data_IF_068604458253
#
_entry.id   IF_068604458253
#
_cell.length_a   1.000
_cell.length_b   1.000
_cell.length_c   1.000
_cell.angle_alpha   90.00
_cell.angle_beta   90.00
_cell.angle_gamma   90.00
#
_symmetry.space_group_name_H-M   'P 1'
#
loop_
_entity.id
_entity.type
_entity.pdbx_description
1 polymer ?
#
# COMPACT_ATOMS: atom_id res chain seq x y z
N UNK A 1 -4.24 9.13 18.06
CA UNK A 1 -3.60 9.67 16.18
C UNK A 1 -2.19 10.13 16.83
N UNK A 2 -1.77 10.85 17.48
CA UNK A 2 -0.55 11.56 17.93
C UNK A 2 0.38 10.41 18.67
N UNK A 3 0.30 9.65 20.08
CA UNK A 3 1.14 9.00 20.34
C UNK A 3 1.11 7.68 19.56
N UNK A 4 0.15 7.37 18.63
CA UNK A 4 0.59 5.98 17.59
C UNK A 4 1.84 6.81 16.36
N UNK A 5 1.32 7.86 16.03
CA UNK A 5 2.21 8.33 14.99
C UNK A 5 3.55 8.92 15.30
N UNK A 6 3.32 9.11 16.98
CA UNK A 6 5.10 9.29 17.41
C UNK A 6 5.97 8.09 17.88
N UNK A 7 4.91 6.97 18.03
CA UNK A 7 5.72 5.71 18.76
C UNK A 7 6.51 5.22 16.96
N UNK A 8 5.68 5.51 15.55
CA UNK A 8 6.09 4.96 14.37
C UNK A 8 6.94 5.83 13.49
N UNK A 9 7.07 7.41 14.37
CA UNK A 9 8.08 8.14 13.83
C UNK A 9 9.31 7.94 14.61
N UNK A 10 9.60 7.70 15.78
CA UNK A 10 10.42 7.22 16.26
C UNK A 10 11.12 5.88 15.76
N UNK A 11 10.55 5.24 15.25
CA UNK A 11 10.67 3.44 14.95
C UNK A 11 11.64 4.07 13.54
N UNK A 12 10.78 4.57 12.73
CA UNK A 12 11.49 5.47 11.38
C UNK A 12 12.89 6.16 11.50
N UNK A 13 13.08 7.15 12.84
CA UNK A 13 13.90 8.10 12.36
C UNK A 13 15.38 6.59 12.99
N UNK A 14 14.99 5.72 13.93
CA UNK A 14 15.95 4.52 14.10
C UNK A 14 16.63 4.23 13.26
N UNK A 15 15.51 3.43 12.00
CA UNK A 15 15.71 3.02 11.13
C UNK A 15 16.36 3.23 9.78
N UNK A 16 16.10 5.02 10.08
CA UNK A 16 17.36 5.85 9.35
C UNK A 16 18.49 6.63 10.08
N UNK A 17 18.42 5.72 11.58
CA UNK A 17 19.91 6.62 12.11
C UNK A 17 19.64 8.15 12.11
N UNK A 18 18.09 8.61 12.09
CA UNK A 18 18.37 10.11 12.24
C UNK A 18 17.65 10.69 13.26
N UNK A 19 18.22 12.16 13.59
CA UNK A 19 18.38 12.84 15.09
C UNK A 19 16.38 13.18 15.29
N UNK A 20 16.43 13.87 16.32
CA UNK A 20 15.16 13.78 17.30
C UNK A 20 14.81 15.24 16.26
N UNK A 21 15.53 16.37 16.05
CA UNK A 21 14.80 17.12 14.98
C UNK A 21 14.75 17.36 13.58
N UNK A 22 14.95 16.09 13.44
CA UNK A 22 15.14 16.14 11.46
C UNK A 22 13.63 16.09 10.91
N UNK A 23 13.16 17.01 10.57
CA UNK A 23 12.38 17.24 9.66
C UNK A 23 11.67 16.16 8.80
N UNK A 24 10.64 14.97 9.14
CA UNK A 24 10.33 13.85 8.10
C UNK A 24 9.39 14.43 6.89
N UNK A 25 8.83 15.46 7.25
CA UNK A 25 7.45 16.12 6.43
C UNK A 25 8.10 17.17 5.22
N UNK A 26 7.41 17.36 4.45
CA UNK A 26 7.84 18.52 3.60
C UNK A 26 7.03 20.23 4.15
N UNK A 27 7.94 21.43 3.68
CA UNK A 27 7.49 21.84 4.49
C UNK A 27 5.71 22.36 4.44
N UNK A 28 5.14 22.13 3.05
CA UNK A 28 4.05 22.49 2.21
C UNK A 28 3.05 21.11 2.97
N UNK A 29 3.45 19.95 3.55
CA UNK A 29 2.71 18.93 4.45
C UNK A 29 1.98 19.34 5.21
N UNK A 30 0.60 19.42 5.18
CA UNK A 30 -0.34 19.53 6.22
C UNK A 30 -0.80 18.44 6.81
N UNK A 31 -0.72 17.87 8.42
CA UNK A 31 -1.52 16.64 8.85
C UNK A 31 -3.02 16.72 8.52
N UNK A 32 -2.95 15.86 8.06
CA UNK A 32 -4.81 15.02 7.63
C UNK A 32 -5.57 15.85 9.44
N UNK A 33 -6.98 16.67 8.47
CA UNK A 33 -7.71 17.36 9.90
C UNK A 33 -8.15 15.81 10.45
N UNK A 34 -7.92 15.12 11.11
CA UNK A 34 -8.63 13.73 11.57
C UNK A 34 -9.75 14.09 13.38
N UNK A 35 -10.86 14.68 13.33
CA UNK A 35 -11.51 14.52 14.50
C UNK A 35 -11.51 13.19 15.01
N UNK A 36 -11.36 12.85 16.19
CA UNK A 36 -11.68 11.51 16.87
C UNK A 36 -12.37 10.76 16.38
N UNK A 37 -13.77 11.68 16.14
CA UNK A 37 -15.27 10.42 15.41
C UNK A 37 -14.32 9.79 14.10
N UNK A 38 -13.85 10.69 13.05
CA UNK A 38 -13.44 10.54 11.85
C UNK A 38 -12.47 8.71 11.73
N UNK A 39 -11.28 9.66 12.48
CA UNK A 39 -10.48 8.76 13.27
C UNK A 39 -10.61 7.20 13.51
N UNK A 40 -11.69 7.32 14.53
CA UNK A 40 -12.60 5.71 15.19
C UNK A 40 -13.07 5.09 14.02
N UNK A 41 -13.41 5.67 13.02
CA UNK A 41 -14.34 5.37 12.08
C UNK A 41 -13.91 4.88 10.72
N UNK A 42 -12.26 5.59 10.49
CA UNK A 42 -11.24 4.80 9.64
C UNK A 42 -10.94 3.70 10.48
N UNK A 43 -10.59 4.13 11.70
CA UNK A 43 -9.64 2.25 12.32
C UNK A 43 -10.41 1.14 12.27
N UNK A 44 -11.79 1.58 11.82
CA UNK A 44 -13.04 0.32 11.71
C UNK A 44 -12.62 -0.24 10.40
N UNK A 45 -11.95 0.29 9.36
CA UNK A 45 -10.90 -0.58 7.86
C UNK A 45 -9.80 -0.87 8.12
N UNK A 46 -9.50 -0.47 9.61
CA UNK A 46 -8.06 -1.41 10.04
C UNK A 46 -6.82 -0.18 9.12
N UNK A 47 -7.07 1.10 9.04
CA UNK A 47 -5.95 2.20 8.38
C UNK A 47 -5.46 2.37 9.70
N UNK A 48 -3.81 2.34 9.32
CA UNK A 48 -2.97 2.93 9.97
C UNK A 48 -2.31 3.92 9.38
N UNK A 49 -1.43 5.01 10.32
CA UNK A 49 -1.20 6.56 10.00
C UNK A 49 0.27 6.36 9.98
N UNK A 50 0.77 6.63 8.78
CA UNK A 50 2.25 6.67 8.61
C UNK A 50 2.85 7.75 7.91
N UNK A 51 4.39 8.47 8.41
CA UNK A 51 5.06 9.38 7.95
C UNK A 51 5.87 8.69 6.96
N UNK A 52 5.85 8.92 5.38
CA UNK A 52 6.64 8.57 4.05
C UNK A 52 8.05 9.68 4.01
N UNK A 53 9.25 9.89 4.75
CA UNK A 53 9.91 10.48 4.56
C UNK A 53 10.57 11.81 3.68
N UNK A 54 10.21 12.87 3.73
CA UNK A 54 10.82 13.82 2.63
C UNK A 54 12.40 13.23 1.82
N UNK A 55 12.34 13.36 0.75
CA UNK A 55 13.16 12.39 -0.20
C UNK A 55 14.31 14.06 -0.25
N UNK A 56 14.46 14.56 0.59
CA UNK A 56 15.67 15.34 0.71
C UNK A 56 16.26 14.79 2.50
N UNK A 57 15.49 13.69 3.00
CA UNK A 57 16.31 13.06 4.10
C UNK A 57 16.52 11.79 4.28
N UNK A 58 15.46 10.88 3.34
CA UNK A 58 15.32 9.80 2.98
C UNK A 58 15.36 9.58 1.25
N UNK A 59 16.03 9.59 0.46
CA UNK A 59 16.08 9.82 -0.91
C UNK A 59 16.00 8.21 -1.01
N UNK A 60 15.31 8.01 -2.65
CA UNK A 60 15.30 6.52 -2.70
C UNK A 60 16.68 6.22 -3.73
N UNK A 61 17.90 6.16 -2.70
CA UNK A 61 19.08 5.87 -3.33
C UNK A 61 19.49 4.61 -3.16
N UNK A 62 21.13 4.77 -3.30
CA UNK A 62 21.68 2.79 -3.01
C UNK A 62 21.35 2.37 -1.55
N UNK A 63 21.27 3.48 -0.45
CA UNK A 63 21.49 3.09 0.53
C UNK A 63 19.69 2.45 0.83
N UNK A 64 18.81 3.50 0.50
CA UNK A 64 17.54 2.88 0.61
C UNK A 64 16.84 1.14 -0.35
N UNK A 65 17.58 1.52 -1.28
CA UNK A 65 17.93 -0.02 -1.37
C UNK A 65 18.14 -1.04 -1.13
N UNK A 66 19.39 -0.91 -0.80
CA UNK A 66 20.54 -1.80 0.15
C UNK A 66 19.74 -2.13 1.17
N UNK A 67 18.92 -1.03 2.28
CA UNK A 67 17.57 -1.32 2.91
C UNK A 67 16.73 -2.09 3.16
N UNK A 68 15.96 -1.91 2.07
CA UNK A 68 14.46 -2.13 1.56
C UNK A 68 14.48 -3.35 0.50
N UNK A 69 15.54 -3.14 -0.13
CA UNK A 69 15.13 -4.04 -1.16
C UNK A 69 16.04 -5.14 -1.50
N UNK A 70 16.76 -6.02 -0.65
CA UNK A 70 18.12 -6.60 -0.21
C UNK A 70 18.15 -7.49 -0.92
N UNK A 71 17.17 -8.32 -1.33
CA UNK A 71 16.65 -9.69 -2.08
C UNK A 71 16.45 -9.30 -3.88
N UNK A 72 16.18 -7.88 -4.02
CA UNK A 72 16.00 -7.79 -5.11
C UNK A 72 17.01 -8.56 -6.50
N UNK A 73 15.78 -8.65 -7.60
CA UNK A 73 17.19 -9.46 -8.65
C UNK A 73 17.52 -8.27 -9.12
N UNK A 74 19.08 -9.41 -9.42
CA UNK A 74 20.12 -8.53 -10.27
C UNK A 74 19.59 -7.53 -11.56
N UNK A 75 18.37 -7.80 -12.22
CA UNK A 75 17.90 -7.03 -13.28
C UNK A 75 17.17 -5.53 -12.66
N UNK A 76 16.62 -5.72 -11.37
CA UNK A 76 15.70 -4.79 -10.39
C UNK A 76 16.34 -3.10 -10.63
N UNK A 77 17.60 -2.65 -10.95
CA UNK A 77 18.53 -1.46 -11.60
C UNK A 77 19.04 -1.31 -13.11
N UNK A 78 18.38 -2.67 -13.89
CA UNK A 78 18.85 -2.66 -15.46
C UNK A 78 17.45 -2.03 -16.05
N UNK A 79 17.43 -1.30 -17.30
CA UNK A 79 16.29 -1.04 -17.78
C UNK A 79 16.22 -2.61 -18.18
N UNK A 80 14.60 -2.50 -18.70
CA UNK A 80 13.77 -3.64 -19.21
C UNK A 80 13.31 -3.37 -20.46
N UNK A 81 13.19 -4.89 -21.51
CA UNK A 81 12.87 -4.67 -22.78
C UNK A 81 11.76 -3.82 -22.81
N UNK A 82 12.17 -2.32 -23.43
CA UNK A 82 11.09 -1.44 -24.01
C UNK A 82 10.17 0.10 -22.68
N UNK A 83 11.30 -0.71 -21.25
CA UNK A 83 10.57 -0.23 -20.23
C UNK A 83 11.74 0.45 -19.42
N UNK A 84 11.41 1.32 -18.36
CA UNK A 84 12.57 2.01 -17.18
C UNK A 84 12.51 0.47 -16.45
N UNK A 85 13.83 0.58 -15.79
CA UNK A 85 14.14 -0.21 -15.03
C UNK A 85 12.99 -0.27 -13.40
N UNK A 86 12.65 -1.16 -12.58
CA UNK A 86 11.72 -1.52 -11.57
C UNK A 86 11.96 -0.03 -10.60
N UNK A 87 13.40 -0.32 -10.04
CA UNK A 87 14.12 0.66 -9.39
C UNK A 87 13.40 2.31 -9.40
N UNK A 88 13.84 2.68 -11.21
CA UNK A 88 13.52 4.50 -11.49
C UNK A 88 12.02 4.10 -11.35
N UNK A 89 11.25 3.21 -11.90
CA UNK A 89 9.67 3.21 -11.40
C UNK A 89 9.32 3.99 -9.95
N UNK A 90 9.90 2.48 -9.10
CA UNK A 90 9.56 3.01 -7.87
C UNK A 90 10.26 4.12 -7.32
N UNK A 91 10.67 4.30 -7.58
CA UNK A 91 11.78 5.97 -7.34
C UNK A 91 11.16 7.31 -7.99
N UNK A 92 10.61 7.14 -8.77
CA UNK A 92 9.77 8.13 -9.43
C UNK A 92 7.98 7.70 -9.03
N UNK A 93 7.51 7.07 -8.77
CA UNK A 93 6.37 6.58 -7.74
C UNK A 93 6.00 7.21 -6.46
N UNK A 94 7.13 6.50 -5.87
CA UNK A 94 7.59 7.11 -4.27
C UNK A 94 7.74 8.64 -4.49
N UNK A 95 8.46 9.24 -5.12
CA UNK A 95 8.71 10.61 -5.16
C UNK A 95 7.63 10.89 -4.45
N UNK A 96 6.20 10.62 -5.38
CA UNK A 96 4.99 11.39 -5.47
C UNK A 96 4.35 11.25 -3.52
N UNK A 97 4.78 10.49 -3.13
CA UNK A 97 4.56 10.17 -1.75
C UNK A 97 5.41 10.76 -0.47
N UNK A 98 6.35 10.95 -1.24
CA UNK A 98 7.74 11.40 0.04
C UNK A 98 7.24 12.91 0.74
N UNK A 99 7.63 13.17 1.89
CA UNK A 99 7.32 14.09 2.78
C UNK A 99 5.82 14.34 2.96
N UNK A 100 5.12 13.27 2.90
CA UNK A 100 3.90 13.10 3.14
C UNK A 100 3.31 12.03 4.27
N UNK A 101 2.06 12.49 4.91
CA UNK A 101 1.25 11.59 6.06
C UNK A 101 0.37 10.55 4.83
N UNK A 102 0.46 9.45 4.91
CA UNK A 102 -0.34 8.15 4.26
C UNK A 102 -0.76 7.48 5.28
N UNK A 103 -2.24 6.94 5.24
CA UNK A 103 -3.32 5.88 5.74
C UNK A 103 -2.67 4.49 5.12
N UNK A 104 -2.55 3.46 5.74
CA UNK A 104 -2.91 1.73 5.01
C UNK A 104 -3.27 1.41 5.88
N UNK A 105 -4.28 0.42 4.85
CA UNK A 105 -4.85 -0.54 5.30
C UNK A 105 -3.78 -1.94 5.48
N UNK A 106 -4.35 -2.18 7.42
CA UNK A 106 -3.10 -3.21 7.85
C UNK A 106 -4.21 -4.49 8.21
N UNK A 107 -5.40 -5.04 7.55
CA UNK A 107 -6.31 -5.93 7.51
C UNK A 107 -5.32 -7.10 7.60
N UNK A 108 -5.75 -8.36 8.34
CA UNK A 108 -5.14 -9.84 8.32
C UNK A 108 -5.30 -10.52 6.93
N UNK A 109 -3.71 -10.93 6.44
CA UNK A 109 -3.80 -11.30 4.94
C UNK A 109 -3.88 -13.08 5.14
N UNK A 110 -5.15 -13.56 4.95
CA UNK A 110 -5.12 -15.11 5.12
C UNK A 110 -4.28 -15.70 4.30
N UNK A 111 -4.10 -17.24 5.07
CA UNK A 111 -3.24 -18.20 3.98
C UNK A 111 -4.26 -18.41 3.01
N UNK A 112 -3.64 -18.50 2.03
CA UNK A 112 -4.84 -18.31 0.53
C UNK A 112 -4.81 -20.17 -0.15
N UNK A 113 -6.20 -20.31 -0.14
CA UNK A 113 -6.23 -21.44 -0.79
C UNK A 113 -7.31 -21.18 -1.98
N UNK A 114 -6.26 -21.94 -2.99
CA UNK A 114 -6.65 -22.01 -4.42
C UNK A 114 -8.25 -22.18 -4.41
N UNK A 115 -9.08 -21.45 -5.71
CA UNK A 115 -10.37 -21.25 -5.69
C UNK A 115 -11.32 -21.28 -4.59
N UNK A 116 -10.88 -20.74 -3.33
CA UNK A 116 -12.02 -20.41 -3.14
C UNK A 116 -12.32 -18.49 -2.46
N UNK A 117 -13.40 -18.45 -2.29
CA UNK A 117 -13.48 -16.94 -1.94
C UNK A 117 -13.34 -16.44 -0.47
N UNK A 118 -12.26 -15.79 -0.35
CA UNK A 118 -10.81 -15.26 0.75
C UNK A 118 -11.19 -14.27 0.77
N UNK A 119 -11.26 -14.16 2.32
CA UNK A 119 -11.06 -12.52 2.71
C UNK A 119 -10.28 -12.02 3.66
N UNK A 120 -9.85 -11.13 4.08
CA UNK A 120 -9.15 -10.10 4.86
C UNK A 120 -9.98 -10.28 6.32
N UNK A 121 -8.93 -9.94 7.63
CA UNK A 121 -9.49 -10.15 8.53
C UNK A 121 -9.39 -11.59 9.42
N UNK A 122 -9.02 -12.77 9.31
CA UNK A 122 -9.03 -13.60 9.59
C UNK A 122 -7.81 -14.62 8.74
N UNK A 123 -7.06 -15.91 9.60
CA UNK A 123 -6.06 -16.42 9.12
C UNK A 123 -6.34 -17.57 7.69
N UNK A 124 -8.20 -17.82 8.20
CA UNK A 124 -8.42 -18.69 7.01
C UNK A 124 -9.18 -17.82 5.82
N UNK A 125 -9.19 -17.25 6.36
CA UNK A 125 -10.54 -15.88 4.92
C UNK A 125 -11.63 -15.65 4.55
N UNK A 126 -12.34 -17.27 5.26
CA UNK A 126 -13.86 -17.48 5.03
C UNK A 126 -15.05 -16.81 5.86
N UNK A 127 -14.70 -15.83 6.74
CA UNK A 127 -15.42 -14.56 7.38
C UNK A 127 -15.74 -13.73 6.60
N UNK A 128 -16.13 -13.37 5.63
CA UNK A 128 -16.96 -11.48 5.04
C UNK A 128 -17.11 -10.49 6.00
N UNK A 129 -17.36 -10.82 7.45
CA UNK A 129 -17.68 -9.73 8.19
C UNK A 129 -16.64 -9.11 8.68
N UNK A 130 -15.65 -10.13 8.62
CA UNK A 130 -13.86 -9.57 9.29
C UNK A 130 -12.95 -8.79 7.91
N UNK A 131 -13.57 -8.73 6.60
CA UNK A 131 -13.15 -7.32 6.24
C UNK A 131 -13.99 -6.55 5.89
N UNK A 132 -13.10 -5.59 6.31
CA UNK A 132 -14.17 -3.80 6.63
C UNK A 132 -14.24 -3.64 5.29
N UNK A 133 -13.72 -4.07 4.23
CA UNK A 133 -14.19 -3.96 2.68
C UNK A 133 -15.25 -4.67 1.78
N UNK A 134 -15.28 -6.16 2.45
CA UNK A 134 -16.28 -7.12 1.66
C UNK A 134 -17.25 -6.09 1.25
N UNK A 135 -18.33 -5.45 1.54
CA UNK A 135 -19.44 -5.27 1.33
C UNK A 135 -19.14 -4.35 -0.05
N UNK A 136 -18.00 -3.64 -0.40
CA UNK A 136 -17.87 -3.23 -1.61
C UNK A 136 -16.88 -3.45 -2.75
N UNK A 137 -16.60 -5.14 -2.26
CA UNK A 137 -16.46 -6.05 -3.29
C UNK A 137 -17.40 -6.35 -4.06
N UNK A 138 -18.27 -6.80 -3.35
CA UNK A 138 -19.34 -7.50 -3.86
C UNK A 138 -20.24 -5.92 -4.86
N UNK A 139 -19.94 -4.96 -5.03
CA UNK A 139 -20.57 -4.05 -5.42
C UNK A 139 -19.49 -3.41 -6.90
N UNK A 140 -18.39 -3.27 -6.09
CA UNK A 140 -17.83 -3.48 -7.59
C UNK A 140 -17.60 -4.50 -8.61
N UNK A 141 -18.28 -5.32 -8.36
CA UNK A 141 -18.57 -6.68 -9.18
C UNK A 141 -17.15 -7.65 -9.17
N UNK A 142 -16.42 -7.51 -8.12
CA UNK A 142 -15.12 -8.67 -7.75
C UNK A 142 -15.91 -9.63 -8.10
N UNK A 143 -15.15 -10.80 -8.95
CA UNK A 143 -15.37 -12.04 -8.98
C UNK A 143 -15.75 -12.87 -7.76
N UNK A 144 -16.38 -13.22 -7.13
CA UNK A 144 -17.05 -14.12 -6.06
C UNK A 144 -16.85 -13.08 -4.81
N UNK A 145 -16.83 -11.82 -5.05
CA UNK A 145 -16.27 -10.61 -4.44
C UNK A 145 -15.53 -10.81 -2.79
N UNK A 146 -14.49 -12.24 -3.52
CA UNK A 146 -13.44 -12.10 -2.32
C UNK A 146 -11.80 -11.09 -2.85
N UNK A 147 -10.91 -10.91 -2.45
CA UNK A 147 -9.53 -10.20 -2.77
C UNK A 147 -8.73 -10.50 -3.52
N UNK A 148 -9.28 -11.87 -4.08
CA UNK A 148 -8.15 -12.85 -4.97
C UNK A 148 -9.56 -12.38 -6.12
N UNK A 149 -8.40 -13.01 -7.47
CA UNK A 149 -9.12 -13.48 -8.20
C UNK A 149 -10.46 -12.41 -9.19
N UNK A 150 -9.62 -11.10 -9.83
CA UNK A 150 -9.83 -9.99 -9.91
C UNK A 150 -8.65 -9.72 -11.04
N UNK A 151 -9.29 -8.12 -11.81
CA UNK A 151 -8.49 -8.11 -12.84
C UNK A 151 -8.74 -6.19 -12.51
N UNK A 152 -7.80 -5.30 -13.05
CA UNK A 152 -7.68 -3.97 -13.03
C UNK A 152 -8.78 -3.36 -13.32
N UNK A 153 -9.91 -3.48 -14.17
CA UNK A 153 -11.35 -2.81 -13.80
C UNK A 153 -12.00 -2.87 -12.93
N UNK A 154 -12.30 -4.46 -12.55
CA UNK A 154 -12.87 -4.41 -11.30
C UNK A 154 -12.03 -3.93 -10.26
N UNK A 155 -11.10 -3.76 -9.64
CA UNK A 155 -10.11 -3.34 -8.72
C UNK A 155 -9.96 -1.53 -9.16
N UNK A 156 -10.39 -0.94 -10.06
CA UNK A 156 -10.58 0.45 -10.39
C UNK A 156 -11.78 0.78 -10.18
N UNK A 157 -12.85 -0.03 -10.51
CA UNK A 157 -14.38 0.20 -9.55
C UNK A 157 -14.46 0.32 -8.13
N UNK A 158 -13.66 -0.67 -7.34
CA UNK A 158 -13.35 -0.96 -6.34
C UNK A 158 -12.91 0.13 -5.63
N UNK A 159 -11.93 0.68 -6.20
CA UNK A 159 -11.27 2.34 -5.68
C UNK A 159 -12.76 3.09 -5.70
N UNK A 160 -13.30 3.41 -7.22
CA UNK A 160 -14.42 4.25 -7.13
C UNK A 160 -15.71 4.48 -6.43
N UNK A 161 -15.87 3.40 -5.93
CA UNK A 161 -17.10 2.66 -5.25
C UNK A 161 -16.90 3.03 -3.57
N UNK A 162 -15.68 2.78 -3.00
CA UNK A 162 -15.09 3.52 -2.12
C UNK A 162 -15.08 4.56 -2.02
N UNK A 163 -14.36 5.14 -2.20
CA UNK A 163 -13.91 6.43 -2.23
C UNK A 163 -15.34 7.55 -2.63
N UNK A 164 -16.31 7.61 -3.67
CA UNK A 164 -17.69 8.06 -3.71
C UNK A 164 -18.38 7.75 -2.70
N UNK A 165 -18.91 6.74 -1.75
CA UNK A 165 -19.67 5.86 -0.53
C UNK A 165 -18.60 6.83 0.66
N UNK A 166 -16.86 7.41 0.80
CA UNK A 166 -16.42 7.64 1.58
C UNK A 166 -16.47 9.02 1.82
N UNK A 167 -16.81 9.67 0.15
CA UNK A 167 -16.80 11.32 0.27
C UNK A 167 -18.77 11.45 0.69
N UNK A 168 -19.29 10.57 0.09
CA UNK A 168 -20.70 11.02 0.58
C UNK A 168 -20.99 10.84 2.58
N UNK A 169 -20.51 9.92 2.70
CA UNK A 169 -20.35 9.74 4.21
C UNK A 169 -19.59 10.38 5.04
N UNK A 170 -18.58 11.86 4.65
CA UNK A 170 -17.45 12.53 5.13
C UNK A 170 -16.23 11.15 5.83
N UNK A 171 -16.32 10.76 5.27
CA UNK A 171 -15.36 9.19 5.96
C UNK A 171 -13.70 9.52 5.05
N UNK A 172 -13.62 10.33 3.59
CA UNK A 172 -12.59 10.44 3.37
C UNK A 172 -11.99 11.95 3.70
N UNK A 173 -10.58 11.68 4.38
CA UNK A 173 -10.50 13.03 4.98
C UNK A 173 -9.81 13.90 3.83
N UNK A 174 -9.90 15.38 4.12
CA UNK A 174 -9.94 16.25 2.96
C UNK A 174 -8.61 16.70 2.15
N UNK A 175 -8.58 16.33 1.12
CA UNK A 175 -7.16 16.32 0.53
C UNK A 175 -6.84 15.09 0.67
N UNK A 176 -7.38 14.31 0.74
CA UNK A 176 -7.47 13.16 0.60
C UNK A 176 -7.42 11.75 -0.59
N UNK A 177 -7.36 11.07 -1.12
CA UNK A 177 -7.71 9.60 -1.85
C UNK A 177 -7.93 8.20 -1.63
N UNK A 178 -8.97 7.34 -1.25
CA UNK A 178 -8.25 5.91 -1.34
C UNK A 178 -7.82 5.70 -2.83
N UNK A 179 -6.80 4.68 -2.83
CA UNK A 179 -6.16 3.91 -3.78
C UNK A 179 -5.54 2.25 -3.20
N UNK A 180 -5.32 1.39 -4.10
CA UNK A 180 -4.27 0.44 -3.93
C UNK A 180 -3.24 1.03 -3.30
N UNK A 181 -2.40 0.12 -2.28
CA UNK A 181 -1.03 0.90 -1.86
C UNK A 181 -0.25 0.46 -2.95
N UNK A 182 0.40 1.75 -3.06
CA UNK A 182 1.53 2.05 -3.88
C UNK A 182 2.63 1.09 -3.42
N UNK A 183 3.40 0.55 -4.37
CA UNK A 183 4.45 -0.95 -4.29
C UNK A 183 5.78 -0.63 -3.34
N UNK A 184 6.20 0.95 -3.08
CA UNK A 184 7.43 1.28 -2.74
C UNK A 184 6.70 1.69 -1.22
N UNK A 185 5.38 1.99 -0.93
CA UNK A 185 4.85 2.46 0.59
C UNK A 185 4.60 0.89 1.05
N UNK A 186 3.88 -0.44 0.19
CA UNK A 186 3.60 -1.15 0.72
C UNK A 186 5.20 -1.98 0.90
N UNK A 187 6.36 -2.35 0.60
CA UNK A 187 7.64 -2.72 1.04
C UNK A 187 8.11 -1.83 2.18
N UNK A 188 8.01 -0.43 2.29
CA UNK A 188 8.93 0.52 3.50
C UNK A 188 7.31 -0.10 4.43
N UNK A 189 6.15 -0.04 4.37
CA UNK A 189 5.45 -0.40 5.51
C UNK A 189 5.51 -1.99 6.16
N UNK A 190 5.56 -2.86 5.05
CA UNK A 190 6.16 -4.61 5.25
C UNK A 190 7.43 -4.32 6.12
N UNK A 191 8.35 -3.95 5.69
CA UNK A 191 9.72 -3.74 6.45
C UNK A 191 9.86 -3.46 7.85
N UNK A 192 9.03 -2.14 7.85
CA UNK A 192 8.86 -1.71 8.97
C UNK A 192 8.53 -1.54 9.82
N UNK A 193 7.18 -1.96 9.68
CA UNK A 193 5.73 -2.49 10.83
C UNK A 193 4.81 -3.00 10.77
N UNK A 194 5.26 -3.84 9.76
CA UNK A 194 4.31 -5.36 9.86
C UNK A 194 5.79 -6.02 8.83
N UNK A 195 6.19 -6.64 9.56
CA UNK A 195 7.15 -8.28 9.06
C UNK A 195 6.37 -9.11 8.57
N UNK A 196 5.09 -9.42 9.41
CA UNK A 196 4.20 -10.38 9.50
C UNK A 196 3.36 -10.79 8.37
N UNK A 197 3.65 -9.42 7.20
CA UNK A 197 2.54 -9.79 6.28
C UNK A 197 3.70 -10.43 5.09
N UNK A 198 4.90 -10.91 5.54
CA UNK A 198 5.90 -11.79 4.48
C UNK A 198 5.53 -13.37 4.30
N UNK A 199 4.77 -13.66 5.75
CA UNK A 199 4.54 -15.02 6.14
C UNK A 199 3.42 -15.90 5.50
N UNK A 200 2.99 -15.22 4.40
CA UNK A 200 1.70 -15.40 3.54
C UNK A 200 2.26 -15.64 2.22
N UNK A 201 2.37 -16.87 1.79
CA UNK A 201 2.43 -17.01 0.22
C UNK A 201 2.02 -16.22 -0.86
N UNK A 202 1.04 -15.60 -0.37
CA UNK A 202 0.36 -15.23 -1.78
C UNK A 202 1.47 -13.14 -1.92
N UNK A 203 1.13 -13.06 -3.23
CA UNK A 203 1.18 -11.67 -3.99
C UNK A 203 0.58 -10.84 -3.29
N UNK A 204 1.05 -9.54 -3.50
CA UNK A 204 -0.20 -8.42 -3.36
C UNK A 204 -0.10 -7.60 -4.84
N UNK A 205 -1.49 -6.61 -4.99
CA UNK A 205 -1.38 -6.18 -6.26
C UNK A 205 -1.15 -4.69 -5.80
N UNK A 206 0.20 -3.67 -6.50
CA UNK A 206 0.17 -2.04 -6.20
C UNK A 206 0.25 -1.65 -7.38
N UNK A 207 -0.43 -0.60 -7.52
CA UNK A 207 -0.04 0.07 -9.06
C UNK A 207 0.49 1.60 -8.70
N UNK A 208 0.81 2.64 -9.76
CA UNK A 208 1.25 3.66 -9.79
C UNK A 208 0.48 3.96 -11.07
N UNK A 209 0.02 5.86 -11.14
CA UNK A 209 -1.22 5.96 -12.32
C UNK A 209 0.12 7.08 -12.92
N UNK A 210 0.16 7.39 -14.23
CA UNK A 210 0.40 8.33 -14.59
C UNK A 210 -0.68 9.37 -14.73
N UNK A 211 0.06 10.71 -15.34
CA UNK A 211 -0.80 12.21 -14.93
C UNK A 211 -2.08 11.88 -15.89
N UNK A 212 -1.83 11.05 -17.27
CA UNK A 212 -3.21 10.72 -17.82
C UNK A 212 -4.09 10.07 -17.29
N UNK A 213 -3.09 9.27 -15.86
CA UNK A 213 -4.98 8.26 -15.37
C UNK A 213 -4.33 6.84 -15.16
N UNK A 214 -4.02 6.86 -16.53
CA UNK A 214 -3.50 5.61 -16.89
C UNK A 214 -2.35 4.70 -15.91
N UNK A 215 -2.91 3.19 -15.47
CA UNK A 215 -2.19 2.32 -14.04
C UNK A 215 -1.19 1.30 -14.92
N UNK A 216 -0.04 1.61 -14.62
CA UNK A 216 1.14 0.20 -14.71
C UNK A 216 0.75 -0.19 -13.19
N UNK A 217 0.72 -1.74 -13.44
CA UNK A 217 0.38 -2.44 -12.48
C UNK A 217 1.44 -3.29 -12.03
N UNK A 218 1.79 -4.06 -10.32
CA UNK A 218 2.53 -4.52 -9.90
C UNK A 218 2.26 -5.45 -9.36
N UNK A 219 2.60 -7.15 -9.11
CA UNK A 219 2.72 -7.44 -8.63
C UNK A 219 3.97 -7.59 -7.83
N UNK A 220 3.61 -7.48 -6.05
CA UNK A 220 4.74 -7.55 -4.89
C UNK A 220 4.71 -8.12 -3.67
N UNK A 221 5.42 -8.41 -3.08
CA UNK A 221 5.18 -9.38 -2.03
C UNK A 221 6.97 -9.56 -1.62
N UNK A 222 6.95 -11.05 -1.11
CA UNK A 222 8.26 -11.40 -0.10
C UNK A 222 9.64 -12.56 -1.13
N UNK A 223 10.39 -12.00 -1.33
CA UNK A 223 11.25 -13.27 -1.49
C UNK A 223 11.84 -14.50 -0.69
N UNK A 224 11.49 -13.93 0.69
CA UNK A 224 11.68 -14.40 2.37
C UNK A 224 11.62 -13.87 3.11
N UNK A 225 11.02 -14.65 4.56
CA UNK A 225 10.46 -13.62 5.69
C UNK A 225 11.02 -12.65 5.60
N UNK A 226 10.30 -11.25 5.79
CA UNK A 226 10.80 -10.00 6.36
C UNK A 226 11.78 -9.42 5.18
N UNK A 227 11.76 -10.29 4.21
CA UNK A 227 11.90 -9.49 2.81
C UNK A 227 11.04 -8.94 1.92
N UNK A 228 10.75 -7.92 1.37
CA UNK A 228 9.55 -7.52 0.54
C UNK A 228 9.88 -6.98 -0.75
N UNK A 229 11.34 -7.27 -1.21
CA UNK A 229 12.01 -6.67 -2.13
C UNK A 229 10.74 -7.49 -3.80
N UNK A 230 10.71 -8.33 -3.35
CA UNK A 230 9.71 -8.99 -4.94
C UNK A 230 8.81 -7.64 -5.42
N UNK A 231 9.23 -7.77 -6.75
CA UNK A 231 8.22 -6.52 -7.79
C UNK A 231 8.33 -7.67 -9.36
N UNK A 232 7.06 -7.12 -9.95
CA UNK A 232 7.00 -7.82 -11.30
C UNK A 232 5.83 -6.86 -12.11
N UNK A 233 6.35 -6.08 -13.13
CA UNK A 233 5.14 -6.25 -14.02
C UNK A 233 3.86 -7.19 -13.95
N UNK A 234 2.67 -6.78 -14.02
CA UNK A 234 1.22 -7.60 -14.55
C UNK A 234 0.83 -6.52 -15.68
N UNK A 235 0.46 -7.47 -16.49
CA UNK A 235 -0.37 -6.78 -17.66
C UNK A 235 -2.03 -6.84 -17.08
N UNK A 236 -2.46 -5.50 -17.67
CA UNK A 236 -3.70 -5.12 -17.05
C UNK A 236 -5.08 -6.18 -17.26
N UNK A 237 -4.79 -7.36 -18.30
CA UNK A 237 -6.06 -8.32 -19.03
C UNK A 237 -5.84 -9.53 -18.43
N UNK A 238 -4.52 -10.10 -17.67
CA UNK A 238 -4.82 -11.26 -17.33
C UNK A 238 -5.43 -11.26 -15.99
N UNK A 239 -5.46 -12.69 -15.89
CA UNK A 239 -6.40 -12.93 -14.30
C UNK A 239 -5.38 -13.22 -13.39
N UNK A 240 -5.41 -11.52 -12.02
CA UNK A 240 -4.02 -11.88 -11.36
C UNK A 240 -4.79 -12.90 -10.22
N UNK A 241 -4.98 -14.54 -10.20
CA UNK A 241 -5.32 -14.92 -9.42
C UNK A 241 -4.79 -15.38 -8.19
N UNK A 242 -3.83 -14.71 -8.37
CA UNK A 242 -3.00 -15.49 -6.96
C UNK A 242 -2.65 -13.49 -6.11
N UNK A 243 -2.98 -12.62 -6.85
CA UNK A 243 -2.92 -11.88 -5.94
C UNK A 243 -3.59 -10.64 -5.52
N UNK A 244 -3.44 -10.66 -4.24
CA UNK A 244 -4.58 -10.05 -3.05
C UNK A 244 -4.35 -8.20 -3.30
N UNK A 245 -5.09 -7.42 -2.37
CA UNK A 245 -4.72 -6.24 -2.53
C UNK A 245 -4.90 -5.61 -1.33
N UNK A 246 -4.01 -4.64 -1.07
CA UNK A 246 -4.28 -3.53 0.24
C UNK A 246 -4.81 -2.33 -0.03
N UNK A 247 -5.12 -1.57 0.40
CA UNK A 247 -5.56 -0.04 0.00
C UNK A 247 -4.47 1.12 0.97
N UNK A 248 -4.77 2.30 0.55
CA UNK A 248 -3.64 3.71 0.61
C UNK A 248 -4.67 4.98 0.94
N UNK A 249 -4.94 5.67 1.82
CA UNK A 249 -5.30 6.64 1.99
C UNK A 249 -3.86 7.64 1.52
N UNK A 250 -3.90 8.34 0.66
CA UNK A 250 -2.84 9.41 -0.37
C UNK A 250 -3.25 10.55 -0.25
N UNK A 251 -2.71 11.73 0.00
CA UNK A 251 -2.96 13.19 -0.37
C UNK A 251 -3.15 13.32 -2.06
N UNK A 252 -4.56 13.77 -2.57
CA UNK A 252 -4.33 14.35 -4.01
C UNK A 252 -3.62 15.10 -4.43
#
# INVERSE_FOLDING_TARGET
MDDELSARTEKLREAFQLGPDTELLSSDTAAPELPSELFARLARFHIEWHIIPADTVVPFDDQYVARFYRMAPREFAHPRDHAPSYREVLAKGHAKHQGRIVGVETTQKPRYLPGNRQFYGTPYGFDASADPFAYYMGRAGLTNATRYAHNYISLREFVRVVNEDWRARRLLPQGYRLTVCPPAIFNFIGTLFHPEWSETETLELGFYRDEQGNATCYAVGCNAPGDFSYINEVELETDWTLAGFRLALVPE
#
